data_IF_315825835742
#
_entry.id   IF_315825835742
#
_cell.length_a   1.000
_cell.length_b   1.000
_cell.length_c   1.000
_cell.angle_alpha   90.00
_cell.angle_beta   90.00
_cell.angle_gamma   90.00
#
_symmetry.space_group_name_H-M   'P 1'
#
loop_
_entity.id
_entity.type
_entity.pdbx_description
1 polymer ?
#
# COMPACT_ATOMS: atom_id res chain seq x y z
N UNK A 1 -29.68 -51.28 17.24
CA UNK A 1 -30.61 -50.44 16.87
C UNK A 1 -29.66 -49.16 17.73
N UNK A 2 -28.79 -48.31 17.15
CA UNK A 2 -28.01 -47.01 17.41
C UNK A 2 -29.02 -46.31 18.47
N UNK A 3 -28.66 -44.83 18.85
CA UNK A 3 -27.36 -44.32 18.97
C UNK A 3 -27.85 -42.99 19.99
N UNK A 4 -26.88 -43.07 20.91
CA UNK A 4 -27.10 -41.53 21.24
C UNK A 4 -26.58 -41.01 22.83
N UNK A 5 -24.89 -41.66 22.55
CA UNK A 5 -24.35 -41.17 24.45
C UNK A 5 -23.70 -39.86 23.92
N UNK A 6 -24.19 -38.49 24.66
CA UNK A 6 -23.96 -37.26 24.81
C UNK A 6 -22.58 -37.12 25.75
N UNK A 7 -21.16 -36.76 24.64
CA UNK A 7 -20.14 -36.46 24.93
C UNK A 7 -19.75 -35.30 25.91
N UNK A 8 -20.08 -35.22 27.24
CA UNK A 8 -19.48 -34.10 27.78
C UNK A 8 -17.85 -33.57 27.83
N UNK A 9 -17.83 -32.11 26.99
CA UNK A 9 -16.67 -31.97 27.28
C UNK A 9 -15.69 -31.74 28.33
N UNK A 10 -14.78 -32.43 28.63
CA UNK A 10 -14.24 -32.12 30.00
C UNK A 10 -13.11 -31.16 29.92
N UNK A 11 -13.31 -29.91 30.12
CA UNK A 11 -12.06 -29.04 30.00
C UNK A 11 -10.94 -28.90 30.87
N UNK A 12 -10.15 -29.29 30.39
CA UNK A 12 -8.77 -29.63 31.53
C UNK A 12 -7.93 -28.15 32.00
N UNK A 13 -7.91 -27.87 33.48
CA UNK A 13 -7.48 -26.78 34.17
C UNK A 13 -6.80 -26.50 33.75
N UNK A 14 -5.47 -26.56 32.77
CA UNK A 14 -4.90 -25.56 32.16
C UNK A 14 -5.74 -25.03 30.63
N UNK A 15 -6.73 -25.48 30.21
CA UNK A 15 -7.29 -24.11 29.17
C UNK A 15 -8.25 -22.98 29.98
N UNK A 16 -8.46 -23.45 31.81
CA UNK A 16 -9.51 -22.52 32.34
C UNK A 16 -8.40 -21.26 32.30
N UNK A 17 -6.79 -21.71 33.07
CA UNK A 17 -5.97 -20.24 33.22
C UNK A 17 -5.74 -19.48 32.14
N UNK A 18 -5.46 -20.72 30.60
CA UNK A 18 -5.26 -19.84 29.61
C UNK A 18 -6.39 -18.59 29.49
N UNK A 19 -7.74 -19.14 29.63
CA UNK A 19 -9.08 -18.36 29.19
C UNK A 19 -8.63 -16.92 29.99
N UNK A 20 -8.54 -16.92 30.78
CA UNK A 20 -8.21 -16.48 32.33
C UNK A 20 -7.03 -14.91 32.09
N UNK A 21 -5.75 -15.75 31.24
CA UNK A 21 -4.18 -14.62 31.07
C UNK A 21 -5.26 -13.65 29.59
N UNK A 22 -5.93 -14.35 28.79
CA UNK A 22 -6.31 -13.47 27.61
C UNK A 22 -7.70 -12.64 27.96
N UNK A 23 -8.12 -13.06 28.88
CA UNK A 23 -9.55 -11.97 29.05
C UNK A 23 -8.63 -10.54 29.46
N UNK A 24 -7.94 -10.72 31.16
CA UNK A 24 -6.85 -10.23 31.70
C UNK A 24 -6.05 -9.26 30.90
N UNK A 25 -5.74 -9.73 29.50
CA UNK A 25 -4.97 -8.60 28.78
C UNK A 25 -5.66 -8.17 27.62
N UNK A 26 -7.33 -8.42 27.69
CA UNK A 26 -7.83 -7.19 26.59
C UNK A 26 -8.46 -6.29 27.51
N UNK A 27 -9.21 -6.73 28.81
CA UNK A 27 -9.45 -5.83 29.63
C UNK A 27 -9.01 -4.42 30.05
N UNK A 28 -7.17 -4.70 29.97
CA UNK A 28 -6.48 -3.63 30.36
C UNK A 28 -6.52 -1.91 29.45
N UNK A 29 -6.71 -2.84 27.88
CA UNK A 29 -6.92 -1.76 27.18
C UNK A 29 -7.96 -0.74 26.78
N UNK A 30 -8.83 -1.08 28.11
CA UNK A 30 -10.20 -0.35 27.63
C UNK A 30 -10.79 0.71 28.67
N UNK A 31 -9.49 1.14 29.55
CA UNK A 31 -9.88 2.04 30.30
C UNK A 31 -9.23 3.82 30.49
N UNK A 32 -8.75 3.92 29.11
CA UNK A 32 -7.65 5.24 29.10
C UNK A 32 -8.91 5.91 28.10
N UNK A 33 -9.88 5.47 27.97
CA UNK A 33 -11.26 6.05 26.80
C UNK A 33 -11.53 7.44 27.20
N UNK A 34 -12.23 7.89 28.37
CA UNK A 34 -12.37 8.81 29.19
C UNK A 34 -11.34 10.09 29.49
N UNK A 35 -11.06 10.98 28.73
CA UNK A 35 -11.24 12.52 28.70
C UNK A 35 -10.15 13.03 27.91
N UNK A 36 -10.07 12.49 26.87
CA UNK A 36 -9.14 12.93 25.71
C UNK A 36 -9.45 14.22 25.81
N UNK A 37 -8.16 15.15 25.83
CA UNK A 37 -8.66 16.46 25.82
C UNK A 37 -8.98 17.18 24.12
N UNK A 38 -9.85 18.36 24.03
CA UNK A 38 -10.35 18.08 22.67
C UNK A 38 -9.05 18.18 22.22
N UNK A 39 -9.37 17.64 20.44
CA UNK A 39 -8.14 17.34 19.86
C UNK A 39 -7.35 18.63 19.75
N UNK A 40 -6.47 18.91 19.90
CA UNK A 40 -4.87 20.15 19.60
C UNK A 40 -5.38 19.53 18.07
N UNK A 41 -5.43 21.05 17.51
CA UNK A 41 -5.32 20.57 16.36
C UNK A 41 -3.98 20.54 15.61
N UNK A 42 -4.34 19.01 15.06
CA UNK A 42 -3.03 18.71 14.25
C UNK A 42 -2.46 19.58 13.93
N UNK A 43 -1.04 19.94 14.29
CA UNK A 43 -0.19 21.20 13.03
C UNK A 43 -0.46 20.71 12.07
N UNK A 44 -0.34 21.21 10.90
CA UNK A 44 -1.03 20.87 9.89
C UNK A 44 0.42 20.43 9.60
N UNK A 45 0.88 19.31 9.44
CA UNK A 45 1.91 18.36 8.88
C UNK A 45 1.73 19.01 7.21
N UNK A 46 2.76 18.95 6.40
CA UNK A 46 2.80 19.06 5.15
C UNK A 46 1.61 18.74 4.07
N UNK A 47 0.60 18.90 3.94
CA UNK A 47 -0.43 18.21 3.48
C UNK A 47 -0.24 18.39 1.58
N UNK A 48 1.01 16.72 1.50
CA UNK A 48 1.06 16.43 0.07
C UNK A 48 -0.13 16.54 -0.83
N UNK A 49 0.53 16.95 -2.23
CA UNK A 49 -0.10 17.29 -3.19
C UNK A 49 -0.60 15.92 -3.87
N UNK A 50 -1.59 15.73 -4.53
CA UNK A 50 -2.02 14.61 -5.46
C UNK A 50 -0.96 13.80 -5.97
N UNK A 51 -0.17 14.92 -6.56
CA UNK A 51 1.25 14.25 -7.17
C UNK A 51 2.76 13.53 -6.05
N UNK A 52 2.51 14.13 -5.20
CA UNK A 52 3.54 14.11 -3.95
C UNK A 52 3.24 12.73 -3.64
N UNK A 53 2.05 12.26 -2.92
CA UNK A 53 1.07 11.34 -2.83
C UNK A 53 1.47 9.93 -3.68
N UNK A 54 1.00 10.05 -4.38
CA UNK A 54 0.85 8.80 -6.08
C UNK A 54 2.06 8.30 -6.23
N UNK A 55 3.27 9.95 -6.09
CA UNK A 55 4.62 9.65 -6.62
C UNK A 55 5.35 8.98 -5.12
N UNK A 56 4.49 8.65 -3.93
CA UNK A 56 5.61 8.18 -2.94
C UNK A 56 4.19 6.70 -2.63
N UNK A 57 3.36 6.13 -3.16
CA UNK A 57 3.03 4.96 -3.58
C UNK A 57 3.03 4.35 -4.62
N UNK A 58 3.78 4.36 -5.65
CA UNK A 58 4.40 4.37 -7.28
C UNK A 58 5.51 3.78 -6.78
N UNK A 59 6.42 4.83 -5.72
CA UNK A 59 7.81 4.33 -5.32
C UNK A 59 8.13 2.98 -4.48
N UNK A 60 6.93 2.84 -3.41
CA UNK A 60 6.69 1.40 -3.12
C UNK A 60 6.24 0.56 -3.49
N UNK A 61 5.22 1.25 -4.49
CA UNK A 61 5.34 -0.49 -5.51
C UNK A 61 6.32 -0.99 -6.29
N UNK A 62 7.19 0.05 -7.07
CA UNK A 62 8.50 -0.28 -7.49
C UNK A 62 9.27 -0.68 -6.87
N UNK A 63 9.58 -0.48 -5.66
CA UNK A 63 10.53 -0.96 -4.35
C UNK A 63 10.53 -2.71 -4.41
N UNK A 64 8.87 -2.53 -4.36
CA UNK A 64 8.27 -4.56 -3.98
C UNK A 64 8.36 -4.75 -5.23
N UNK A 65 8.21 -4.65 -6.68
CA UNK A 65 8.19 -5.02 -7.64
C UNK A 65 10.39 -5.74 -7.85
N UNK A 66 11.23 -4.85 -7.28
CA UNK A 66 12.39 -4.76 -7.41
C UNK A 66 12.63 -5.49 -6.55
N UNK A 67 12.29 -5.83 -4.95
CA UNK A 67 12.56 -7.20 -4.49
C UNK A 67 12.14 -7.70 -5.05
N UNK A 68 11.23 -8.20 -5.49
CA UNK A 68 10.71 -9.71 -5.70
C UNK A 68 11.51 -10.07 -7.45
N UNK A 69 12.00 -9.02 -7.95
CA UNK A 69 12.83 -9.63 -9.12
C UNK A 69 11.42 -9.49 -10.39
N UNK A 70 10.67 -8.95 -9.85
CA UNK A 70 9.33 -8.92 -10.73
C UNK A 70 9.39 -7.95 -11.72
N UNK A 71 10.26 -7.82 -12.87
CA UNK A 71 10.11 -6.97 -14.20
C UNK A 71 8.66 -6.79 -15.06
N UNK A 72 7.89 -8.39 -15.06
CA UNK A 72 6.64 -8.35 -15.58
C UNK A 72 6.01 -7.34 -15.27
N UNK A 73 5.67 -7.07 -14.20
CA UNK A 73 4.71 -6.61 -13.11
C UNK A 73 4.71 -5.10 -13.02
N UNK A 74 6.19 -4.50 -12.95
CA UNK A 74 6.84 -3.39 -13.27
C UNK A 74 6.43 -2.86 -14.61
N UNK A 75 7.04 -3.71 -15.35
CA UNK A 75 6.72 -3.00 -16.84
C UNK A 75 5.08 -3.14 -17.15
N UNK A 76 3.90 -4.07 -16.30
CA UNK A 76 2.54 -3.99 -16.72
C UNK A 76 1.87 -2.65 -16.07
N UNK A 77 2.40 -2.37 -14.86
CA UNK A 77 2.25 -1.17 -14.45
C UNK A 77 2.42 0.22 -15.04
N UNK A 78 3.76 0.26 -15.29
CA UNK A 78 4.20 1.34 -16.03
C UNK A 78 3.81 1.82 -17.25
N UNK A 79 2.73 0.33 -17.84
CA UNK A 79 2.11 0.98 -19.21
C UNK A 79 1.31 1.41 -19.01
N UNK A 80 0.64 0.90 -17.99
CA UNK A 80 -1.45 0.97 -17.01
C UNK A 80 -0.98 2.48 -17.06
N UNK A 81 -0.26 2.87 -16.47
CA UNK A 81 -0.32 4.72 -15.95
C UNK A 81 0.08 5.33 -17.11
N UNK A 82 1.18 4.91 -17.57
CA UNK A 82 1.26 5.57 -19.32
C UNK A 82 -0.05 5.87 -19.59
N UNK A 83 -1.07 4.58 -20.22
CA UNK A 83 -2.54 4.60 -20.67
C UNK A 83 -3.06 5.85 -20.01
N UNK A 84 -2.69 5.52 -19.08
CA UNK A 84 -3.85 6.40 -17.71
C UNK A 84 -3.41 7.90 -17.72
N UNK A 85 -2.40 8.42 -17.88
CA UNK A 85 -1.86 9.33 -18.71
C UNK A 85 -2.66 9.98 -19.34
N UNK A 86 -3.03 9.05 -20.54
CA UNK A 86 -3.45 9.63 -21.93
C UNK A 86 -5.00 9.75 -21.82
N UNK A 87 -5.47 8.53 -21.14
CA UNK A 87 -6.93 8.44 -21.37
C UNK A 87 -7.79 9.65 -20.07
N UNK A 88 -6.84 10.15 -19.48
CA UNK A 88 -7.86 10.52 -18.00
C UNK A 88 -7.14 11.99 -17.59
N UNK A 89 -6.57 13.16 -18.80
CA UNK A 89 -5.91 13.84 -18.77
C UNK A 89 -6.04 15.20 -17.31
N UNK A 90 -7.37 15.07 -16.87
CA UNK A 90 -8.00 15.41 -15.72
C UNK A 90 -7.21 15.05 -14.35
N UNK A 91 -6.75 13.98 -14.87
CA UNK A 91 -6.11 13.49 -13.67
C UNK A 91 -4.61 13.32 -13.66
N UNK A 92 -3.92 13.63 -14.74
CA UNK A 92 -2.68 13.98 -14.77
C UNK A 92 -2.03 13.95 -13.80
N UNK A 93 -1.51 14.44 -12.94
CA UNK A 93 -0.67 14.31 -11.38
C UNK A 93 -1.18 13.37 -11.14
N UNK A 94 -2.07 12.03 -10.19
CA UNK A 94 -2.32 11.27 -10.33
C UNK A 94 -1.36 9.97 -10.81
N UNK A 95 -1.88 10.40 -11.96
CA UNK A 95 -0.53 8.98 -13.11
C UNK A 95 0.64 9.15 -13.31
N UNK A 96 0.65 10.58 -13.59
CA UNK A 96 1.99 11.42 -13.04
C UNK A 96 2.70 10.73 -12.32
N UNK A 97 2.11 11.23 -11.01
CA UNK A 97 2.94 10.60 -9.79
C UNK A 97 3.56 9.20 -9.95
N UNK A 98 2.45 8.24 -9.90
CA UNK A 98 2.46 6.68 -10.20
C UNK A 98 3.51 6.42 -10.88
N UNK A 99 3.68 6.64 -12.32
CA UNK A 99 4.13 6.27 -12.95
C UNK A 99 5.86 7.18 -13.09
N UNK A 100 6.25 8.14 -12.70
CA UNK A 100 7.59 8.66 -11.80
C UNK A 100 7.98 7.75 -10.80
N UNK A 101 6.66 7.65 -9.99
CA UNK A 101 7.50 7.05 -8.66
C UNK A 101 7.69 5.68 -8.72
N UNK A 102 7.02 4.80 -9.40
CA UNK A 102 6.93 3.24 -9.94
C UNK A 102 8.22 2.95 -9.97
N UNK A 103 9.20 4.19 -11.38
CA UNK A 103 10.12 3.91 -12.11
C UNK A 103 11.30 4.32 -11.18
N UNK A 104 11.14 5.28 -9.79
CA UNK A 104 12.32 5.66 -9.34
C UNK A 104 12.24 4.44 -8.18
N UNK A 105 11.49 3.79 -7.91
CA UNK A 105 10.89 3.07 -6.76
C UNK A 105 11.90 1.52 -7.13
N UNK A 106 11.89 1.27 -8.44
CA UNK A 106 12.12 -0.10 -8.99
C UNK A 106 14.09 0.55 -9.52
N UNK A 107 14.26 1.87 -9.67
CA UNK A 107 15.54 2.22 -9.74
C UNK A 107 16.37 2.16 -8.69
N UNK A 108 16.18 2.55 -7.86
CA UNK A 108 17.03 2.47 -6.11
C UNK A 108 17.42 0.95 -5.85
N UNK A 109 16.21 0.39 -6.33
CA UNK A 109 16.18 -1.33 -5.85
C UNK A 109 16.97 -2.53 -6.58
N UNK A 110 17.87 -1.75 -7.90
CA UNK A 110 17.96 -2.72 -8.52
C UNK A 110 19.56 -2.43 -8.82
N UNK A 111 20.66 -3.15 -9.41
CA UNK A 111 22.32 -3.19 -9.29
C UNK A 111 22.00 -2.57 -10.91
N UNK A 112 21.19 -3.07 -12.08
CA UNK A 112 21.78 -2.53 -13.13
C UNK A 112 19.93 -2.41 -13.35
N UNK A 113 19.20 -1.09 -13.43
CA UNK A 113 18.36 -0.76 -13.83
C UNK A 113 18.20 -0.53 -15.33
N UNK A 114 17.06 -1.30 -16.11
CA UNK A 114 16.91 -1.18 -17.38
C UNK A 114 15.70 0.27 -17.78
N UNK A 115 16.17 0.72 -18.06
CA UNK A 115 15.02 2.47 -18.54
C UNK A 115 14.77 2.38 -19.68
N UNK A 116 14.55 1.37 -20.54
CA UNK A 116 14.38 1.66 -21.87
C UNK A 116 12.80 1.88 -22.01
N UNK A 117 12.43 1.05 -21.35
CA UNK A 117 10.83 1.42 -21.89
C UNK A 117 9.99 2.72 -20.98
N UNK A 118 10.83 2.85 -19.57
CA UNK A 118 10.52 4.11 -19.16
C UNK A 118 10.53 5.45 -19.86
N UNK A 119 11.68 5.47 -20.88
CA UNK A 119 12.22 6.35 -21.86
C UNK A 119 11.56 6.54 -22.41
N UNK A 120 11.25 5.37 -23.49
CA UNK A 120 10.37 5.17 -24.65
C UNK A 120 9.00 5.77 -24.27
N UNK A 121 8.45 5.38 -23.38
CA UNK A 121 7.01 6.20 -22.91
C UNK A 121 6.58 7.32 -22.51
N UNK A 122 8.04 8.06 -21.62
CA UNK A 122 8.30 9.29 -21.27
C UNK A 122 8.25 10.48 -22.38
N UNK A 123 9.22 9.86 -23.36
CA UNK A 123 9.27 10.55 -24.50
C UNK A 123 8.10 10.63 -25.46
N UNK A 124 7.47 9.49 -25.74
CA UNK A 124 5.83 9.87 -26.08
C UNK A 124 5.05 10.61 -25.21
N UNK A 125 5.07 10.94 -24.39
CA UNK A 125 4.25 11.33 -23.66
C UNK A 125 4.59 13.21 -23.91
N UNK A 126 5.91 13.36 -23.72
CA UNK A 126 6.16 14.57 -24.03
C UNK A 126 6.03 15.49 -25.61
N UNK A 127 6.41 14.27 -26.63
CA UNK A 127 5.54 14.49 -28.01
C UNK A 127 4.01 14.96 -28.26
N UNK A 128 3.23 13.86 -27.54
CA UNK A 128 1.82 14.47 -27.41
C UNK A 128 1.44 15.30 -26.62
N UNK A 129 2.52 16.52 -25.96
CA UNK A 129 1.96 17.61 -25.38
C UNK A 129 2.63 18.70 -26.10
N UNK A 130 3.28 18.56 -26.97
CA UNK A 130 4.08 19.25 -27.56
C UNK A 130 3.31 19.74 -29.18
N UNK A 131 2.63 18.90 -29.88
CA UNK A 131 1.75 19.05 -30.98
C UNK A 131 0.36 19.58 -30.33
N UNK A 132 -0.24 20.56 -30.51
CA UNK A 132 -1.79 21.14 -30.50
C UNK A 132 -3.15 20.91 -31.30
#
# INVERSE_FOLDING_TARGET
>A
MENKIKRRLKWNTVTKTMAVLLIGLLGSLSIHAQTLPPPRPNPPGPVLSVYEREFNYGYEEGAKFAGRKDRANYEYFLRRYYDGIRMYPENDDFYRGRFEGLTYGWMENQPEPDLTLYRKLKEALERDRTDP
#
